data_IF_507528374991
#
_entry.id   IF_507528374991
#
_cell.length_a   1.000
_cell.length_b   1.000
_cell.length_c   1.000
_cell.angle_alpha   90.00
_cell.angle_beta   90.00
_cell.angle_gamma   90.00
#
_symmetry.space_group_name_H-M   'P 1'
#
loop_
_entity.id
_entity.type
_entity.pdbx_description
1 polymer ?
#
# COMPACT_ATOMS: atom_id res chain seq x y z
N UNK A 1 -10.03 10.34 -49.28
CA UNK A 1 -8.42 10.16 -48.88
C UNK A 1 -8.21 10.62 -47.59
N UNK A 2 -8.46 10.91 -45.65
CA UNK A 2 -8.49 11.62 -44.85
C UNK A 2 -7.48 10.88 -44.34
N UNK A 3 -6.44 11.43 -44.30
CA UNK A 3 -5.12 11.11 -43.53
C UNK A 3 -5.29 12.12 -41.98
N UNK A 4 -5.25 10.94 -40.92
CA UNK A 4 -5.24 11.44 -39.77
C UNK A 4 -4.11 12.06 -39.02
N UNK A 5 -4.18 13.62 -38.28
CA UNK A 5 -3.51 14.02 -38.17
C UNK A 5 -2.13 13.74 -37.19
N UNK A 6 -1.15 14.00 -37.33
CA UNK A 6 -0.57 13.51 -36.65
C UNK A 6 -0.21 13.85 -35.19
N UNK A 7 -0.37 12.78 -34.53
CA UNK A 7 -0.69 13.38 -32.89
C UNK A 7 0.62 14.26 -32.52
N UNK A 8 0.14 15.23 -32.01
CA UNK A 8 1.26 16.01 -31.79
C UNK A 8 2.24 15.57 -30.01
N UNK A 9 3.43 14.94 -30.47
CA UNK A 9 4.50 15.27 -29.53
C UNK A 9 4.06 15.18 -27.60
N UNK A 10 3.20 16.52 -27.25
CA UNK A 10 2.93 16.68 -26.20
C UNK A 10 1.96 15.47 -25.58
N UNK A 11 1.14 14.98 -26.44
CA UNK A 11 -0.05 14.43 -26.24
C UNK A 11 0.25 12.83 -26.17
N UNK A 12 1.51 12.73 -26.82
CA UNK A 12 1.75 11.20 -25.98
C UNK A 12 2.84 11.16 -25.05
N UNK A 13 3.05 11.86 -24.75
CA UNK A 13 3.98 12.37 -23.17
C UNK A 13 3.60 12.52 -22.06
N UNK A 14 2.37 13.19 -22.20
CA UNK A 14 0.68 12.97 -21.27
C UNK A 14 0.26 11.97 -20.98
N UNK A 15 0.37 11.09 -22.10
CA UNK A 15 -0.40 9.42 -22.26
C UNK A 15 0.39 8.74 -21.39
N UNK A 16 1.92 9.00 -21.76
CA UNK A 16 2.82 8.22 -20.98
C UNK A 16 2.81 8.59 -19.57
N UNK A 17 3.06 10.12 -18.79
CA UNK A 17 2.97 10.25 -17.80
C UNK A 17 1.07 9.94 -17.11
N UNK A 18 0.13 9.78 -17.62
CA UNK A 18 -0.94 9.06 -17.04
C UNK A 18 -0.92 7.57 -16.30
N UNK A 19 -0.17 7.15 -17.89
CA UNK A 19 0.10 5.47 -17.99
C UNK A 19 1.05 5.00 -16.42
N UNK A 20 2.25 6.10 -16.49
CA UNK A 20 3.34 5.67 -15.46
C UNK A 20 2.39 5.70 -13.89
N UNK A 21 1.76 7.03 -13.80
CA UNK A 21 0.92 7.32 -12.71
C UNK A 21 -0.25 6.61 -12.19
N UNK A 22 -0.23 5.51 -13.34
CA UNK A 22 -1.85 4.28 -12.95
C UNK A 22 -0.84 3.19 -12.66
N UNK A 23 -0.09 3.14 -13.07
CA UNK A 23 1.54 2.03 -12.97
C UNK A 23 2.08 2.00 -11.52
N UNK A 24 2.03 3.49 -11.13
CA UNK A 24 3.02 3.33 -9.57
C UNK A 24 1.76 2.66 -8.52
N UNK A 25 0.72 3.12 -8.84
CA UNK A 25 -0.51 3.05 -7.61
C UNK A 25 -0.55 1.65 -7.68
N UNK A 26 -0.92 0.50 -8.74
CA UNK A 26 -0.59 -0.33 -9.06
C UNK A 26 0.73 -1.69 -8.03
N UNK A 27 1.77 -1.14 -7.99
CA UNK A 27 3.04 -1.40 -7.61
C UNK A 27 3.32 -0.90 -6.19
N UNK A 28 2.72 0.13 -5.89
CA UNK A 28 2.51 0.70 -4.10
C UNK A 28 1.63 -0.53 -3.56
N UNK A 29 0.19 -0.83 -4.30
CA UNK A 29 -0.30 -1.34 -3.41
C UNK A 29 0.18 -3.33 -3.35
N UNK A 30 0.86 -3.68 -4.40
CA UNK A 30 1.52 -4.86 -4.55
C UNK A 30 2.49 -4.74 -3.45
N UNK A 31 3.36 -3.88 -3.35
CA UNK A 31 4.94 -3.80 -2.78
C UNK A 31 4.02 -3.57 -1.50
N UNK A 32 3.09 -3.16 -0.88
CA UNK A 32 2.76 -2.72 0.75
C UNK A 32 2.41 -3.66 0.93
N UNK A 33 1.76 -4.73 0.25
CA UNK A 33 1.11 -5.81 0.58
C UNK A 33 2.02 -6.89 0.64
N UNK A 34 3.32 -7.00 -0.36
CA UNK A 34 4.27 -8.30 -0.13
C UNK A 34 5.23 -7.59 1.14
N UNK A 35 5.60 -6.48 1.41
CA UNK A 35 6.39 -6.37 2.53
C UNK A 35 5.73 -5.93 3.52
N UNK A 36 4.42 -6.18 3.96
CA UNK A 36 3.53 -5.70 4.86
C UNK A 36 3.42 -4.22 5.30
N UNK A 37 3.65 -3.17 4.20
CA UNK A 37 4.02 -1.89 4.96
C UNK A 37 2.40 -1.11 4.69
N UNK A 38 1.34 -1.62 4.38
CA UNK A 38 -0.21 -1.68 4.82
C UNK A 38 -0.92 -2.57 5.74
N UNK A 39 -0.19 -2.76 6.25
CA UNK A 39 -0.73 -3.67 7.61
C UNK A 39 -1.46 -2.87 8.66
N UNK A 40 -0.95 -1.01 9.08
CA UNK A 40 -1.17 -0.74 9.82
C UNK A 40 -2.98 0.19 9.16
N UNK A 41 -2.74 0.09 7.83
CA UNK A 41 -3.89 0.13 7.44
C UNK A 41 -5.30 -0.46 8.05
N UNK A 42 -4.54 -2.28 7.44
CA UNK A 42 -5.66 -3.32 7.79
C UNK A 42 -5.98 -3.20 9.13
N UNK A 43 -4.69 -2.88 10.17
CA UNK A 43 -5.11 -3.15 11.91
C UNK A 43 -5.96 -1.95 12.11
N UNK A 44 -6.13 -0.49 11.45
CA UNK A 44 -7.39 0.43 11.31
C UNK A 44 -8.74 -0.43 10.92
N UNK A 45 -8.63 -0.85 9.72
CA UNK A 45 -10.02 -1.19 8.97
C UNK A 45 -10.24 -2.34 10.15
N UNK A 46 -9.46 -2.93 10.57
CA UNK A 46 -10.07 -4.39 11.48
C UNK A 46 -10.75 -3.61 12.77
N UNK A 47 -9.91 -2.57 13.63
CA UNK A 47 -10.05 -1.90 14.51
C UNK A 47 -11.28 -1.53 15.00
N UNK A 48 -11.36 -0.44 13.44
CA UNK A 48 -12.80 0.25 13.62
C UNK A 48 -14.14 -0.42 13.39
N UNK A 49 -14.12 -1.93 12.59
CA UNK A 49 -15.11 -3.11 12.74
C UNK A 49 -15.23 -3.77 14.06
N UNK A 50 -14.12 -4.31 14.99
CA UNK A 50 -14.53 -4.93 16.22
C UNK A 50 -14.16 -4.28 17.15
N UNK A 51 -13.69 -2.71 17.32
CA UNK A 51 -13.57 -2.34 18.40
C UNK A 51 -14.47 -0.50 17.84
N UNK A 52 -15.46 -0.58 17.79
CA UNK A 52 -16.26 0.72 17.43
C UNK A 52 -16.23 1.93 18.73
N UNK A 53 -15.71 2.71 18.62
CA UNK A 53 -15.47 3.84 19.67
C UNK A 53 -14.23 3.91 20.62
N UNK A 54 -13.39 3.13 20.44
CA UNK A 54 -11.75 3.05 20.94
C UNK A 54 -10.80 3.70 20.05
N UNK A 55 -10.16 4.23 20.86
CA UNK A 55 -9.13 4.97 20.01
C UNK A 55 -7.88 4.03 19.57
N UNK A 56 -7.68 3.79 18.23
CA UNK A 56 -6.40 3.13 17.78
C UNK A 56 -4.83 3.62 18.58
N UNK A 57 -5.01 2.04 18.15
CA UNK A 57 -2.88 2.48 18.40
C UNK A 57 -2.50 3.47 17.58
N UNK A 58 -1.85 4.85 17.85
CA UNK A 58 -0.99 5.63 16.87
C UNK A 58 -0.11 4.44 15.88
N UNK A 59 0.22 4.88 14.92
CA UNK A 59 1.39 4.17 13.99
C UNK A 59 2.68 3.59 14.47
N UNK A 60 3.41 4.59 15.36
CA UNK A 60 4.28 4.15 16.18
C UNK A 60 4.40 2.84 17.16
N UNK A 61 2.88 3.05 18.09
CA UNK A 61 2.94 2.16 19.23
C UNK A 61 2.65 0.52 18.05
N UNK A 62 1.82 0.80 17.17
CA UNK A 62 1.49 -0.55 16.43
C UNK A 62 2.87 -1.39 16.02
N UNK A 63 4.03 -0.79 15.38
CA UNK A 63 4.70 -1.32 14.90
C UNK A 63 5.94 -1.73 16.28
N UNK A 64 6.01 -1.33 17.17
CA UNK A 64 6.27 -1.59 18.39
C UNK A 64 5.57 -2.42 18.65
N UNK A 65 4.33 -2.81 19.00
CA UNK A 65 3.84 -3.93 19.43
C UNK A 65 4.15 -5.27 18.39
N UNK A 66 3.71 -4.59 17.68
CA UNK A 66 4.18 -5.88 16.36
C UNK A 66 5.41 -6.49 16.65
N UNK A 67 6.47 -6.21 16.69
CA UNK A 67 8.07 -6.30 16.67
C UNK A 67 8.01 -7.05 18.21
N UNK A 68 7.42 -6.50 19.17
CA UNK A 68 7.07 -6.85 20.47
C UNK A 68 6.57 -8.69 20.56
N UNK A 69 5.69 -8.81 19.50
CA UNK A 69 4.59 -9.89 19.61
C UNK A 69 5.71 -10.99 18.78
N UNK A 70 6.57 -10.51 18.18
CA UNK A 70 7.72 -11.44 17.02
C UNK A 70 8.23 -11.93 17.99
N UNK A 71 9.20 -10.66 18.80
CA UNK A 71 10.15 -11.75 19.45
C UNK A 71 9.19 -12.44 20.90
N UNK A 72 8.11 -11.90 21.34
CA UNK A 72 7.41 -12.58 22.70
C UNK A 72 7.04 -14.07 21.61
N UNK A 73 6.60 -14.29 20.51
CA UNK A 73 6.19 -15.59 19.82
C UNK A 73 6.93 -16.01 18.48
N UNK A 74 7.71 -16.36 19.13
CA UNK A 74 8.67 -16.80 17.63
C UNK A 74 8.24 -18.38 16.97
N UNK A 75 7.51 -18.85 16.93
CA UNK A 75 6.76 -19.33 15.87
C UNK A 75 7.41 -19.11 14.74
N UNK A 76 8.58 -20.57 14.76
CA UNK A 76 9.37 -20.14 13.61
C UNK A 76 10.62 -20.63 13.63
N UNK A 77 11.54 -20.79 15.54
CA UNK A 77 12.62 -21.34 15.37
C UNK A 77 12.55 -22.41 15.56
N UNK A 78 12.91 -23.01 14.03
CA UNK A 78 13.49 -24.17 13.89
C UNK A 78 14.44 -24.81 15.18
N UNK A 79 13.84 -25.44 15.84
CA UNK A 79 14.95 -26.07 17.03
C UNK A 79 15.28 -27.57 16.02
#
# INVERSE_FOLDING_TARGET
MKTPPPLRTPALLAALGAALARGRRGLAWYLGGVLGADAYRKYLEHHRQVHPGEEPLTERAYWREAMDRQDRHPQGRCC
#
